data_IF_648190751153
#
_entry.id   IF_648190751153
#
_cell.length_a   1.000
_cell.length_b   1.000
_cell.length_c   1.000
_cell.angle_alpha   90.00
_cell.angle_beta   90.00
_cell.angle_gamma   90.00
#
_symmetry.space_group_name_H-M   'P 1'
#
loop_
_entity.id
_entity.type
_entity.pdbx_description
1 polymer ?
#
# COMPACT_ATOMS: atom_id res chain seq x y z
N UNK A 1 -16.54 -18.82 2.07
CA UNK A 1 -15.84 -20.14 2.42
C UNK A 1 -17.26 -21.27 2.90
N UNK A 2 -16.99 -21.91 1.22
CA UNK A 2 -18.47 -22.98 1.54
C UNK A 2 -18.18 -24.45 2.12
N UNK A 3 -18.57 -24.29 3.14
CA UNK A 3 -18.41 -26.05 4.23
C UNK A 3 -18.60 -26.97 3.76
N UNK A 4 -19.09 -27.08 2.35
CA UNK A 4 -19.74 -27.93 1.81
C UNK A 4 -19.14 -28.33 0.46
N UNK A 5 -18.20 -26.85 -0.10
CA UNK A 5 -17.19 -27.40 -1.22
C UNK A 5 -16.36 -26.56 -0.45
N UNK A 6 -15.21 -27.39 0.32
CA UNK A 6 -13.98 -26.50 1.25
C UNK A 6 -12.59 -26.50 -0.39
N UNK A 7 -12.71 -27.44 -1.03
CA UNK A 7 -11.65 -27.22 -1.54
C UNK A 7 -12.09 -26.40 -3.26
N UNK A 8 -13.01 -26.36 -3.57
CA UNK A 8 -13.35 -25.23 -4.53
C UNK A 8 -13.00 -23.73 -3.55
N UNK A 9 -13.47 -23.79 -2.68
CA UNK A 9 -13.44 -22.32 -1.49
C UNK A 9 -11.56 -22.36 -1.39
N UNK A 10 -11.22 -23.06 -0.83
CA UNK A 10 -9.92 -23.07 -0.91
C UNK A 10 -9.10 -22.54 -1.97
N UNK A 11 -9.19 -22.69 -3.38
CA UNK A 11 -8.77 -23.09 -4.67
C UNK A 11 -9.40 -21.96 -4.90
N UNK A 12 -10.44 -21.03 -5.37
CA UNK A 12 -11.08 -19.71 -5.62
C UNK A 12 -10.30 -18.68 -4.50
N UNK A 13 -10.13 -19.30 -3.06
CA UNK A 13 -9.44 -18.23 -2.50
C UNK A 13 -8.07 -17.93 -3.01
N UNK A 14 -7.17 -19.26 -3.23
CA UNK A 14 -5.99 -19.30 -3.47
C UNK A 14 -5.76 -18.29 -4.80
N UNK A 15 -6.69 -18.24 -5.18
CA UNK A 15 -6.52 -17.64 -6.87
C UNK A 15 -6.75 -15.78 -7.08
N UNK A 16 -7.80 -15.42 -5.75
CA UNK A 16 -8.39 -14.09 -5.48
C UNK A 16 -7.41 -13.33 -4.46
N UNK A 17 -6.33 -14.54 -4.04
CA UNK A 17 -5.40 -13.65 -2.86
C UNK A 17 -4.76 -12.60 -3.51
N UNK A 18 -4.20 -11.74 -2.22
CA UNK A 18 -3.08 -10.61 -1.99
C UNK A 18 -1.55 -11.21 -2.56
N UNK A 19 -1.65 -12.58 -2.90
CA UNK A 19 -0.34 -13.06 -2.89
C UNK A 19 -0.43 -13.66 -4.36
N UNK A 20 -1.40 -13.27 -5.20
CA UNK A 20 -1.29 -13.24 -6.72
C UNK A 20 -1.89 -12.39 -7.63
N UNK A 21 -2.08 -10.82 -7.13
CA UNK A 21 -2.75 -10.01 -7.66
C UNK A 21 -2.86 -9.72 -9.13
N UNK A 22 -3.31 -8.87 -9.81
CA UNK A 22 -4.04 -8.40 -10.77
C UNK A 22 -3.16 -6.63 -10.40
N UNK A 23 -2.74 -5.90 -11.16
CA UNK A 23 -2.67 -4.52 -10.83
C UNK A 23 -3.83 -4.23 -10.17
N UNK A 24 -4.97 -3.82 -10.79
CA UNK A 24 -6.28 -3.50 -10.74
C UNK A 24 -6.75 -4.19 -9.27
N UNK A 25 -7.02 -5.12 -9.00
CA UNK A 25 -7.29 -5.82 -7.53
C UNK A 25 -6.13 -4.83 -6.38
N UNK A 26 -5.01 -4.78 -6.77
CA UNK A 26 -4.32 -4.39 -5.74
C UNK A 26 -4.58 -2.88 -5.65
N UNK A 27 -5.39 -2.39 -6.52
CA UNK A 27 -5.50 -0.63 -6.39
C UNK A 27 -6.77 -0.39 -5.83
N UNK A 28 -7.69 -1.35 -6.31
CA UNK A 28 -9.27 -1.07 -5.79
C UNK A 28 -9.17 -1.55 -4.49
N UNK A 29 -8.32 -2.81 -3.83
CA UNK A 29 -8.53 -3.50 -2.22
C UNK A 29 -7.69 -2.35 -1.48
N UNK A 30 -6.63 -1.35 -2.18
CA UNK A 30 -6.25 -0.09 -1.35
C UNK A 30 -7.31 0.94 -1.17
N UNK A 31 -7.58 1.08 -1.94
CA UNK A 31 -8.54 2.44 -2.62
C UNK A 31 -9.89 2.29 -1.51
N UNK A 32 -10.31 0.98 -1.64
CA UNK A 32 -11.37 0.98 -0.93
C UNK A 32 -11.09 0.85 0.97
N UNK A 33 -10.05 0.24 0.93
CA UNK A 33 -9.36 0.52 2.51
C UNK A 33 -9.20 1.43 2.90
N UNK A 34 -8.69 2.73 2.08
CA UNK A 34 -8.78 4.28 2.43
C UNK A 34 -9.91 4.73 2.68
N UNK A 35 -11.18 4.59 1.88
CA UNK A 35 -12.57 4.75 2.14
C UNK A 35 -13.03 4.66 3.23
N UNK A 36 -13.02 3.01 3.43
CA UNK A 36 -13.62 2.39 4.31
C UNK A 36 -13.20 2.50 6.02
N UNK A 37 -12.13 2.94 5.68
CA UNK A 37 -11.43 2.87 7.31
C UNK A 37 -10.95 4.44 7.88
N UNK A 38 -11.25 5.45 6.45
CA UNK A 38 -11.56 7.09 6.82
C UNK A 38 -9.53 6.97 7.23
N UNK A 39 -9.05 6.87 6.43
CA UNK A 39 -7.59 6.91 6.23
C UNK A 39 -7.27 8.46 6.04
N UNK A 40 -6.33 9.00 6.77
CA UNK A 40 -5.82 10.58 6.30
C UNK A 40 -4.40 10.28 5.46
N UNK A 41 -3.89 9.13 5.30
CA UNK A 41 -2.82 9.15 4.62
C UNK A 41 -2.15 7.99 4.79
N UNK A 42 -1.71 7.70 3.10
CA UNK A 42 -1.07 6.27 2.87
C UNK A 42 0.25 6.77 2.75
N UNK A 43 1.08 5.64 3.27
CA UNK A 43 2.95 5.20 3.17
C UNK A 43 2.86 4.09 2.65
N UNK A 44 3.52 3.93 1.35
CA UNK A 44 3.66 2.61 0.93
C UNK A 44 5.49 2.40 1.17
N UNK A 45 5.20 1.01 1.57
CA UNK A 45 7.18 0.88 1.55
C UNK A 45 7.34 -0.34 0.30
N UNK A 46 8.58 0.38 -0.71
CA UNK A 46 9.40 -0.43 -1.64
C UNK A 46 10.19 -1.51 -1.29
N UNK A 47 10.51 -2.62 -1.20
CA UNK A 47 11.95 -3.29 -0.31
C UNK A 47 12.28 -3.91 -2.13
N UNK A 48 13.21 -3.45 -2.35
CA UNK A 48 14.51 -3.82 -3.14
C UNK A 48 14.05 -5.65 -3.54
N UNK A 49 13.93 -6.72 -2.27
CA UNK A 49 13.81 -7.99 -2.77
C UNK A 49 12.59 -8.34 -2.95
N UNK A 50 11.65 -7.73 -3.26
CA UNK A 50 10.24 -8.01 -3.83
C UNK A 50 9.93 -7.08 -5.09
N UNK A 51 9.92 -7.92 -6.25
CA UNK A 51 9.97 -7.00 -7.54
C UNK A 51 8.03 -6.62 -7.41
N UNK A 52 7.21 -7.48 -6.68
CA UNK A 52 5.75 -7.24 -7.00
C UNK A 52 5.16 -5.85 -6.49
N UNK A 53 5.43 -5.80 -5.16
CA UNK A 53 4.86 -4.53 -4.54
C UNK A 53 5.40 -3.31 -4.95
N UNK A 54 6.95 -2.87 -5.40
CA UNK A 54 7.09 -2.00 -6.23
C UNK A 54 6.48 -1.75 -7.12
N UNK A 55 6.14 -2.85 -8.18
CA UNK A 55 5.60 -2.54 -9.78
C UNK A 55 4.07 -2.12 -9.71
N UNK A 56 3.42 -2.60 -8.09
CA UNK A 56 2.17 -1.47 -8.20
C UNK A 56 2.06 -0.31 -7.65
N UNK A 57 3.00 0.04 -6.62
CA UNK A 57 2.62 1.12 -5.52
C UNK A 57 2.97 2.30 -6.28
N UNK A 58 2.97 2.63 -7.32
CA UNK A 58 3.01 4.04 -8.00
C UNK A 58 1.60 4.10 -8.39
N UNK A 59 0.98 2.75 -8.48
CA UNK A 59 -0.61 3.07 -9.71
C UNK A 59 -1.57 3.35 -8.54
N UNK A 60 -1.33 2.35 -7.33
CA UNK A 60 -1.49 2.60 -5.87
C UNK A 60 -1.51 3.92 -5.26
N UNK A 61 -0.73 4.76 -5.83
CA UNK A 61 -0.50 5.81 -5.46
C UNK A 61 -0.90 7.17 -6.01
N UNK A 62 -0.82 7.02 -7.21
CA UNK A 62 -1.85 7.55 -8.29
C UNK A 62 -3.48 7.42 -8.07
N UNK A 63 -3.70 6.27 -7.88
CA UNK A 63 -5.44 6.12 -7.75
C UNK A 63 -5.72 6.41 -6.28
N UNK A 64 -4.93 6.31 -5.16
CA UNK A 64 -5.44 7.00 -4.12
C UNK A 64 -5.67 8.45 -3.99
N UNK A 65 -4.81 9.08 -4.34
CA UNK A 65 -4.52 10.95 -4.87
C UNK A 65 -5.67 11.03 -5.77
N UNK A 66 -6.07 10.83 -7.10
CA UNK A 66 -6.97 10.85 -7.45
C UNK A 66 -8.51 10.51 -6.99
N UNK A 67 -8.83 9.43 -6.12
CA UNK A 67 -9.96 9.09 -5.52
C UNK A 67 -10.52 9.44 -4.64
N UNK A 68 -9.47 9.68 -3.64
CA UNK A 68 -9.52 10.16 -1.84
C UNK A 68 -8.86 11.27 -1.92
N UNK A 69 -7.83 12.00 -2.64
CA UNK A 69 -7.05 13.39 -2.27
C UNK A 69 -6.47 12.80 -0.72
N UNK A 70 -6.06 11.91 -0.48
CA UNK A 70 -5.41 11.97 1.14
C UNK A 70 -3.52 12.08 -0.02
N UNK A 71 -3.29 12.36 1.26
CA UNK A 71 -1.57 13.23 1.49
C UNK A 71 -1.28 11.06 1.44
N UNK A 72 -0.09 10.93 -0.18
CA UNK A 72 0.73 9.65 0.00
C UNK A 72 2.05 9.60 -0.20
N UNK A 73 2.89 8.60 0.67
CA UNK A 73 4.55 8.79 0.23
C UNK A 73 5.00 7.46 -0.18
N UNK A 74 6.23 7.32 -0.75
CA UNK A 74 6.61 5.85 -0.81
C UNK A 74 8.22 6.04 0.11
N UNK A 75 8.17 4.81 0.46
CA UNK A 75 9.42 4.88 0.87
C UNK A 75 10.69 3.66 0.66
N UNK A 76 11.66 3.57 0.37
CA UNK A 76 12.36 2.87 0.29
C UNK A 76 12.92 1.85 1.42
N UNK A 77 12.29 1.05 1.77
CA UNK A 77 12.98 -0.04 2.98
C UNK A 77 13.17 -1.25 2.45
N UNK A 78 14.03 -2.04 3.30
CA UNK A 78 14.14 -3.35 3.11
C UNK A 78 13.59 -4.19 4.65
N UNK A 79 13.01 -4.79 4.60
CA UNK A 79 12.73 -5.87 5.97
C UNK A 79 13.67 -6.86 6.70
N UNK A 80 14.87 -6.73 5.74
CA UNK A 80 15.52 -7.91 6.01
C UNK A 80 17.17 -7.68 5.69
N UNK A 81 17.44 -6.26 4.78
CA UNK A 81 18.32 -5.90 4.31
C UNK A 81 18.84 -4.39 5.16
N UNK A 82 19.43 -4.56 5.70
CA UNK A 82 19.97 -2.98 6.64
C UNK A 82 20.62 -1.97 6.21
N UNK A 83 21.54 -2.77 5.40
CA UNK A 83 21.68 -1.75 4.51
C UNK A 83 20.87 -0.73 3.36
N UNK A 84 19.81 -0.79 2.73
CA UNK A 84 18.97 -0.08 2.45
C UNK A 84 18.24 0.53 3.64
N UNK A 85 18.14 0.67 4.92
CA UNK A 85 18.20 1.65 5.72
C UNK A 85 18.94 2.83 6.38
N UNK A 86 18.62 3.61 5.77
CA UNK A 86 19.42 5.20 6.88
C UNK A 86 18.32 5.37 7.17
N UNK A 87 18.62 6.08 8.78
CA UNK A 87 17.69 6.79 9.89
C UNK A 87 17.64 7.86 9.30
N UNK A 88 18.36 8.76 9.32
CA UNK A 88 18.81 10.36 8.23
C UNK A 88 17.11 10.29 7.20
N UNK A 89 17.50 9.64 6.50
CA UNK A 89 16.58 9.39 5.16
C UNK A 89 15.29 9.63 5.40
N UNK A 90 15.08 7.91 6.48
CA UNK A 90 13.65 7.80 6.72
C UNK A 90 13.33 8.65 7.71
N UNK A 91 14.01 9.34 8.74
CA UNK A 91 13.33 10.61 9.63
C UNK A 91 12.95 11.44 8.75
N UNK A 92 13.62 12.10 7.81
CA UNK A 92 13.18 12.77 6.86
C UNK A 92 12.05 12.64 5.83
N UNK A 93 11.95 11.79 5.80
CA UNK A 93 10.89 11.08 5.03
C UNK A 93 9.48 11.01 5.68
N UNK A 94 9.26 10.90 6.84
CA UNK A 94 8.36 10.83 7.63
C UNK A 94 7.74 11.90 8.48
N UNK A 95 8.50 13.25 8.23
CA UNK A 95 8.43 14.44 8.69
C UNK A 95 8.07 15.50 7.92
N UNK A 96 8.45 14.87 6.51
CA UNK A 96 7.86 15.62 5.19
C UNK A 96 6.21 15.31 5.00
N UNK A 97 5.74 13.78 5.87
CA UNK A 97 4.90 13.38 5.27
C UNK A 97 3.78 14.18 6.37
N UNK A 98 4.48 13.55 7.86
CA UNK A 98 3.26 14.05 8.59
C UNK A 98 3.03 15.48 8.46
N UNK A 99 4.09 16.67 7.57
CA UNK A 99 3.59 17.79 7.92
C UNK A 99 2.59 17.85 6.26
N UNK A 100 2.97 17.02 5.42
CA UNK A 100 1.70 16.94 4.17
C UNK A 100 0.68 16.65 5.04
N UNK A 101 0.52 15.58 6.05
CA UNK A 101 -0.87 15.35 6.97
C UNK A 101 -1.44 16.65 7.35
N UNK A 102 -0.76 17.56 7.98
CA UNK A 102 -1.16 17.98 8.59
C UNK A 102 -1.83 19.49 8.07
N UNK A 103 -0.96 19.78 6.96
CA UNK A 103 -1.63 21.04 5.61
C UNK A 103 -2.56 20.37 5.24
N UNK A 104 -3.33 18.98 4.87
CA UNK A 104 -4.56 18.37 4.26
C UNK A 104 -5.54 18.62 5.26
N UNK A 105 -5.68 18.38 6.62
CA UNK A 105 -6.22 18.96 7.67
C UNK A 105 -6.67 20.32 7.69
N UNK A 106 -6.06 21.11 7.50
CA UNK A 106 -6.46 22.63 7.15
C UNK A 106 -7.45 23.42 6.01
N UNK A 107 -7.25 22.19 5.24
CA UNK A 107 -7.89 22.54 3.78
C UNK A 107 -9.84 22.02 4.53
#
# INVERSE_FOLDING_TARGET
MDTNRPLESLAYKSLIDIINPTSENMVDFVVKTVKEFKIDGLIGSVKRSCGLLPGYMRLIKDAVYKEVGIPTSIFDLDGMDIREYDDVTSKANLDSFVESLLASKRK
#
